data_IF_168953042152
#
_entry.id   IF_168953042152
#
_cell.length_a   1.000
_cell.length_b   1.000
_cell.length_c   1.000
_cell.angle_alpha   90.00
_cell.angle_beta   90.00
_cell.angle_gamma   90.00
#
_symmetry.space_group_name_H-M   'P 1'
#
loop_
_entity.id
_entity.type
_entity.pdbx_description
1 polymer ?
#
# COMPACT_ATOMS: atom_id res chain seq x y z
N UNK A 1 -1.60 -18.82 1.57
CA UNK A 1 -2.04 -19.93 2.07
C UNK A 1 -1.77 -20.48 3.40
N UNK A 2 -0.42 -20.28 3.67
CA UNK A 2 0.41 -20.82 5.09
C UNK A 2 0.04 -20.06 5.96
N UNK A 3 0.14 -18.35 5.73
CA UNK A 3 0.03 -17.55 6.80
C UNK A 3 -1.51 -17.15 7.01
N UNK A 4 -2.54 -17.58 6.36
CA UNK A 4 -3.95 -18.19 6.94
C UNK A 4 -4.11 -19.61 7.84
N UNK A 5 -2.85 -20.45 7.93
CA UNK A 5 -3.11 -21.64 8.80
C UNK A 5 -2.66 -21.42 10.07
N UNK A 6 -1.42 -19.98 9.75
CA UNK A 6 -0.87 -19.60 11.21
C UNK A 6 -2.02 -18.77 12.06
N UNK A 7 -3.13 -17.68 10.93
CA UNK A 7 -3.95 -17.17 11.72
C UNK A 7 -4.93 -18.31 12.44
N UNK A 8 -5.27 -18.89 11.77
CA UNK A 8 -5.72 -20.09 12.71
C UNK A 8 -5.26 -21.03 13.73
N UNK A 9 -4.50 -21.28 13.76
CA UNK A 9 -3.69 -21.81 15.01
C UNK A 9 -3.55 -20.50 16.01
N UNK A 10 -3.70 -19.32 15.79
CA UNK A 10 -3.64 -18.14 16.82
C UNK A 10 -5.27 -18.24 16.84
N UNK A 11 -6.03 -18.54 16.28
CA UNK A 11 -6.89 -18.63 16.54
C UNK A 11 -7.61 -19.54 17.82
N UNK A 12 -7.38 -20.48 17.51
CA UNK A 12 -7.46 -21.92 18.16
C UNK A 12 -6.58 -21.59 19.92
N UNK A 13 -5.51 -21.24 19.85
CA UNK A 13 -5.09 -20.84 21.43
C UNK A 13 -5.63 -19.54 21.64
N UNK A 14 -6.37 -18.22 21.76
CA UNK A 14 -7.36 -17.37 21.83
C UNK A 14 -8.54 -17.84 22.00
N UNK A 15 -9.35 -18.81 21.36
CA UNK A 15 -10.31 -19.63 21.71
C UNK A 15 -9.98 -20.62 23.05
N UNK A 16 -8.99 -21.18 22.96
CA UNK A 16 -8.40 -22.07 24.49
C UNK A 16 -8.26 -20.55 25.57
N UNK A 17 -7.76 -19.60 25.68
CA UNK A 17 -7.60 -18.63 27.05
C UNK A 17 -8.67 -17.62 27.23
N UNK A 18 -8.36 -18.10 28.65
CA UNK A 18 -10.12 -17.43 29.17
C UNK A 18 -10.14 -15.28 28.54
N UNK A 19 -8.73 -15.08 29.21
CA UNK A 19 -8.28 -13.12 28.94
C UNK A 19 -8.72 -13.11 27.43
N UNK A 20 -8.10 -13.74 26.40
CA UNK A 20 -8.39 -13.66 25.49
C UNK A 20 -9.73 -13.83 24.82
N UNK A 21 -10.83 -14.91 25.08
CA UNK A 21 -11.94 -14.84 24.70
C UNK A 21 -12.76 -13.95 25.28
N UNK A 22 -12.91 -13.64 26.58
CA UNK A 22 -13.50 -12.27 26.97
C UNK A 22 -13.28 -11.19 26.60
N UNK A 23 -12.06 -11.34 25.54
CA UNK A 23 -12.31 -9.70 24.74
C UNK A 23 -12.52 -9.31 23.43
N UNK A 24 -13.00 -10.94 22.77
CA UNK A 24 -13.26 -10.99 21.54
C UNK A 24 -12.69 -11.35 20.56
N UNK A 25 -10.89 -11.66 21.19
CA UNK A 25 -10.05 -11.61 20.21
C UNK A 25 -9.90 -13.10 19.22
N UNK A 26 -10.13 -12.52 18.47
CA UNK A 26 -9.84 -13.32 16.89
C UNK A 26 -9.13 -12.87 15.01
N UNK A 27 -8.85 -13.41 14.86
CA UNK A 27 -8.64 -12.92 13.42
C UNK A 27 -9.55 -13.31 11.85
N UNK A 28 -10.30 -12.57 11.37
CA UNK A 28 -10.80 -13.17 10.12
C UNK A 28 -9.51 -13.40 9.30
N UNK A 29 -10.20 -15.06 8.52
CA UNK A 29 -9.51 -15.78 7.81
C UNK A 29 -10.20 -16.22 6.76
N UNK A 30 -9.49 -16.44 5.83
CA UNK A 30 -10.24 -16.76 4.20
C UNK A 30 -9.21 -17.82 3.94
N UNK A 31 -10.64 -18.59 3.00
CA UNK A 31 -9.88 -19.82 2.08
C UNK A 31 -8.55 -19.52 1.01
N UNK A 32 -7.74 -19.87 1.24
CA UNK A 32 -6.81 -19.83 -0.54
C UNK A 32 -6.35 -21.04 -1.05
N UNK A 33 -6.63 -21.46 -2.35
CA UNK A 33 -6.69 -22.51 -2.94
C UNK A 33 -5.54 -22.40 -4.01
N UNK A 34 -4.47 -22.93 -4.08
CA UNK A 34 -3.31 -22.70 -4.78
C UNK A 34 -3.57 -23.95 -5.97
N UNK A 35 -3.71 -22.86 -7.34
CA UNK A 35 -3.62 -23.81 -8.56
C UNK A 35 -2.55 -24.33 -9.37
N UNK A 36 -1.61 -23.39 -9.30
CA UNK A 36 -0.44 -23.35 -9.98
C UNK A 36 0.32 -22.79 -8.86
N UNK A 37 1.86 -22.95 -8.99
CA UNK A 37 3.06 -22.02 -8.65
C UNK A 37 2.84 -20.95 -8.89
N UNK A 38 2.10 -19.92 -9.58
CA UNK A 38 1.93 -18.92 -10.11
C UNK A 38 0.56 -18.28 -9.81
N UNK A 39 -0.34 -19.24 -9.84
CA UNK A 39 -2.00 -18.73 -9.58
C UNK A 39 -2.49 -19.59 -8.54
N UNK A 40 -3.52 -18.66 -7.79
CA UNK A 40 -4.26 -19.79 -6.77
C UNK A 40 -5.89 -18.66 -7.31
N UNK A 41 -6.62 -19.67 -6.37
CA UNK A 41 -8.14 -19.00 -5.99
C UNK A 41 -7.96 -18.11 -4.07
N UNK A 42 -8.83 -17.01 -4.18
CA UNK A 42 -8.83 -16.77 -2.73
C UNK A 42 -10.27 -16.55 -2.11
N UNK A 43 -10.83 -16.92 -1.67
CA UNK A 43 -12.27 -16.62 -1.48
C UNK A 43 -12.46 -14.80 -1.01
N UNK A 44 -13.66 -14.21 -1.67
CA UNK A 44 -13.69 -13.07 -1.57
C UNK A 44 -14.45 -13.07 -0.49
N UNK A 45 -13.83 -12.14 0.47
CA UNK A 45 -14.45 -11.85 2.04
C UNK A 45 -15.50 -10.71 2.10
N UNK A 46 -16.67 -10.80 1.91
CA UNK A 46 -17.88 -10.35 1.48
C UNK A 46 -18.04 -8.88 3.16
N UNK A 47 -18.48 -7.88 2.24
CA UNK A 47 -18.19 -6.81 2.78
C UNK A 47 -17.14 -6.01 3.69
N UNK A 48 -15.91 -6.79 2.88
CA UNK A 48 -14.49 -6.03 3.31
C UNK A 48 -14.41 -4.90 2.13
N UNK A 49 -13.70 -4.10 2.62
CA UNK A 49 -13.39 -2.77 1.57
C UNK A 49 -12.15 -2.71 2.54
N UNK A 50 -11.03 -2.30 1.44
CA UNK A 50 -9.67 -1.47 1.79
C UNK A 50 -9.83 -0.23 2.71
N UNK A 51 -9.52 -0.40 3.79
CA UNK A 51 -9.29 0.47 4.66
C UNK A 51 -9.25 1.89 4.43
N UNK A 52 -8.22 2.17 3.27
CA UNK A 52 -8.43 3.31 2.30
C UNK A 52 -9.69 4.14 2.35
N UNK A 53 -10.31 3.23 1.81
CA UNK A 53 -11.95 3.59 1.24
C UNK A 53 -12.71 4.59 2.12
N UNK A 54 -12.75 3.93 3.44
CA UNK A 54 -13.91 4.28 4.70
C UNK A 54 -12.95 5.87 5.40
N UNK A 55 -11.33 5.50 5.16
CA UNK A 55 -10.49 6.43 5.80
C UNK A 55 -11.17 7.68 5.23
N UNK A 56 -10.55 7.71 3.65
CA UNK A 56 -10.57 8.93 2.80
C UNK A 56 -11.85 9.41 2.96
N UNK A 57 -12.93 8.61 2.90
CA UNK A 57 -14.38 8.94 2.48
C UNK A 57 -14.76 9.63 4.18
N UNK A 58 -14.39 9.15 5.34
CA UNK A 58 -14.88 9.70 6.45
C UNK A 58 -13.83 11.51 6.33
N UNK A 59 -12.23 11.38 6.01
CA UNK A 59 -11.88 12.95 5.86
C UNK A 59 -12.89 13.38 4.80
N UNK A 60 -13.28 13.17 3.77
CA UNK A 60 -13.53 14.24 2.55
C UNK A 60 -15.19 14.81 3.41
N UNK A 61 -15.54 14.04 3.90
CA UNK A 61 -17.19 14.04 4.81
C UNK A 61 -16.99 15.40 6.01
N UNK A 62 -16.31 14.81 6.90
CA UNK A 62 -16.42 15.43 8.26
C UNK A 62 -14.88 16.19 8.71
N UNK A 63 -13.57 16.36 7.44
CA UNK A 63 -12.85 17.47 7.62
C UNK A 63 -12.71 17.90 6.59
N UNK A 64 -13.44 18.54 5.61
CA UNK A 64 -13.74 19.75 4.41
C UNK A 64 -12.77 20.58 4.47
N UNK A 65 -12.15 21.28 5.45
CA UNK A 65 -11.19 22.25 5.91
C UNK A 65 -9.55 21.94 5.92
N UNK A 66 -9.46 20.65 6.24
CA UNK A 66 -8.10 19.73 6.49
C UNK A 66 -7.34 20.28 4.72
N UNK A 67 -6.38 20.20 4.82
CA UNK A 67 -5.80 19.96 3.95
C UNK A 67 -5.20 18.99 2.78
N UNK A 68 -6.05 18.96 1.50
CA UNK A 68 -6.47 17.94 0.86
C UNK A 68 -5.13 17.12 0.54
N UNK A 69 -5.48 15.86 0.31
CA UNK A 69 -4.59 14.56 0.33
C UNK A 69 -3.44 14.73 -0.83
N UNK A 70 -3.74 15.73 -1.65
CA UNK A 70 -2.58 15.64 -2.41
C UNK A 70 -1.72 16.88 -2.33
N UNK A 71 -1.95 17.68 -1.16
CA UNK A 71 -0.81 18.85 -0.83
C UNK A 71 -0.32 18.02 0.33
N UNK A 72 -0.78 17.60 0.77
CA UNK A 72 -0.19 16.72 1.70
C UNK A 72 1.06 15.55 1.45
N UNK A 73 0.44 14.47 0.18
CA UNK A 73 1.66 13.82 -0.42
C UNK A 73 2.61 14.54 -0.88
N UNK A 74 2.59 15.86 -1.35
CA UNK A 74 3.46 16.56 -2.17
C UNK A 74 4.34 17.15 -0.74
N UNK A 75 4.12 17.53 0.31
CA UNK A 75 4.72 17.40 1.27
C UNK A 75 5.56 16.84 1.91
N UNK A 76 5.18 15.57 2.04
CA UNK A 76 6.23 14.31 2.29
C UNK A 76 6.78 14.27 1.37
N UNK A 77 6.73 13.81 0.00
CA UNK A 77 7.31 13.63 -1.38
C UNK A 77 8.50 14.53 -1.23
N UNK A 78 8.41 15.85 -1.00
CA UNK A 78 9.25 17.55 -0.88
C UNK A 78 10.12 17.34 0.16
N UNK A 79 10.03 16.31 1.10
CA UNK A 79 10.85 15.95 2.63
C UNK A 79 11.43 15.01 2.71
N UNK A 80 11.45 13.97 1.57
CA UNK A 80 11.73 13.02 1.30
C UNK A 80 13.68 12.75 1.21
N UNK A 81 14.08 14.13 0.48
CA UNK A 81 15.67 14.22 0.61
C UNK A 81 16.07 14.82 1.54
N UNK A 82 15.23 15.36 3.05
CA UNK A 82 15.84 15.89 4.20
C UNK A 82 16.05 14.67 4.79
N UNK A 83 16.93 15.13 5.88
CA UNK A 83 16.98 14.40 6.79
C UNK A 83 15.90 14.17 8.04
N UNK A 84 16.25 12.48 8.84
CA UNK A 84 15.40 12.13 9.36
C UNK A 84 14.30 14.03 10.36
N UNK A 85 15.38 14.53 10.97
CA UNK A 85 14.59 15.52 11.75
C UNK A 85 13.83 16.79 10.74
N UNK A 86 14.28 16.84 9.78
CA UNK A 86 13.53 17.56 8.54
C UNK A 86 11.80 17.06 8.59
N UNK A 87 12.41 15.75 7.77
CA UNK A 87 11.32 14.26 7.94
C UNK A 87 9.94 14.49 9.03
N UNK A 88 10.74 14.28 10.04
CA UNK A 88 10.12 14.74 11.56
C UNK A 88 9.08 16.10 12.11
N UNK A 89 9.95 16.97 11.36
CA UNK A 89 9.35 18.42 11.80
C UNK A 89 8.58 18.60 10.49
N UNK A 90 7.79 18.05 9.48
CA UNK A 90 7.32 17.93 8.27
C UNK A 90 5.91 17.23 8.95
N UNK A 91 6.43 15.71 9.34
CA UNK A 91 5.29 15.11 9.62
C UNK A 91 4.23 15.53 11.00
N UNK A 92 5.02 16.06 12.06
CA UNK A 92 4.36 17.08 13.02
C UNK A 92 3.65 17.93 12.88
N UNK A 93 4.33 18.87 11.55
CA UNK A 93 2.99 19.75 11.19
C UNK A 93 2.33 18.97 10.39
N UNK A 94 2.20 18.28 9.60
CA UNK A 94 1.13 17.32 8.91
C UNK A 94 -0.11 17.36 10.13
N UNK A 95 0.76 16.65 11.39
CA UNK A 95 -0.12 16.06 12.22
C UNK A 95 -1.09 17.32 13.34
N UNK A 96 -0.44 18.13 13.12
CA UNK A 96 -0.87 19.49 13.86
C UNK A 96 -1.79 20.61 12.80
N UNK A 97 -1.37 20.31 11.78
CA UNK A 97 -2.24 21.50 11.60
C UNK A 97 -2.49 21.61 10.03
N UNK A 98 -2.47 20.02 9.14
CA UNK A 98 -2.71 19.44 7.88
C UNK A 98 -3.80 18.38 8.09
N UNK A 99 -3.78 17.34 9.16
CA UNK A 99 -5.03 16.50 8.64
C UNK A 99 -5.14 15.89 10.21
N UNK A 100 -6.54 16.06 10.23
CA UNK A 100 -6.72 15.54 11.76
C UNK A 100 -7.98 13.84 11.91
N UNK A 101 -7.52 13.20 12.45
CA UNK A 101 -8.32 11.90 12.57
C UNK A 101 -9.71 12.13 11.88
N UNK A 102 -10.32 11.39 11.29
CA UNK A 102 -11.44 11.38 11.15
C UNK A 102 -12.67 9.95 10.83
N UNK A 103 -11.43 8.64 10.68
CA UNK A 103 -12.07 7.18 10.97
C UNK A 103 -13.57 6.83 12.08
N UNK A 104 -13.24 7.58 13.06
CA UNK A 104 -14.02 7.52 14.20
C UNK A 104 -15.49 8.07 13.85
N UNK A 105 -15.63 8.60 12.87
CA UNK A 105 -16.99 9.47 12.28
C UNK A 105 -17.72 7.90 11.57
N UNK A 106 -16.97 6.87 11.09
CA UNK A 106 -17.83 5.51 10.98
C UNK A 106 -18.57 4.82 11.71
N UNK A 107 -18.15 5.14 12.85
CA UNK A 107 -18.83 4.27 13.89
C UNK A 107 -19.98 5.12 14.31
N UNK A 108 -19.99 6.22 14.11
CA UNK A 108 -21.24 7.34 14.43
C UNK A 108 -22.40 7.13 13.59
N UNK A 109 -21.77 7.35 12.13
CA UNK A 109 -22.59 7.07 10.98
C UNK A 109 -23.44 6.10 10.92
N UNK A 110 -22.70 4.92 10.67
CA UNK A 110 -22.85 3.32 10.82
C UNK A 110 -23.93 2.78 11.70
N UNK A 111 -23.51 3.12 13.13
CA UNK A 111 -24.35 2.80 14.12
C UNK A 111 -24.97 3.58 15.23
N UNK A 112 -25.94 3.69 14.98
CA UNK A 112 -26.81 5.09 15.19
C UNK A 112 -27.19 4.85 16.97
N UNK A 113 -27.28 3.78 17.59
CA UNK A 113 -28.02 3.19 18.76
C UNK A 113 -26.09 3.21 19.24
N UNK A 114 -26.09 4.26 20.33
CA UNK A 114 -24.72 4.22 21.52
C UNK A 114 -24.14 2.60 21.59
N UNK A 115 -24.76 1.75 22.33
CA UNK A 115 -24.73 0.30 22.44
C UNK A 115 -23.94 -0.32 20.88
N UNK A 116 -24.75 -0.63 19.90
CA UNK A 116 -23.76 -1.04 18.51
C UNK A 116 -22.90 -0.16 18.34
N UNK A 117 -22.53 0.77 18.51
CA UNK A 117 -21.63 1.72 17.82
C UNK A 117 -20.58 1.54 18.97
N UNK A 118 -20.65 1.33 20.24
CA UNK A 118 -19.83 0.91 21.32
C UNK A 118 -19.22 -0.53 21.14
N UNK A 119 -19.97 -1.97 20.95
CA UNK A 119 -20.01 -3.04 20.78
C UNK A 119 -18.87 -2.90 19.63
N UNK A 120 -19.05 -2.17 18.28
CA UNK A 120 -18.27 -2.37 16.86
C UNK A 120 -17.14 -1.72 17.32
N UNK A 121 -17.03 -0.65 18.36
CA UNK A 121 -15.52 -0.33 17.62
C UNK A 121 -14.79 -1.55 19.22
N UNK A 122 -15.29 -2.07 20.13
CA UNK A 122 -14.87 -2.91 20.89
C UNK A 122 -14.24 -4.18 20.07
N UNK A 123 -15.32 -4.52 19.05
CA UNK A 123 -14.88 -5.81 17.72
C UNK A 123 -13.83 -4.83 16.84
N UNK A 124 -13.70 -3.86 16.81
CA UNK A 124 -12.40 -3.07 15.94
C UNK A 124 -11.14 -3.36 16.84
N UNK A 125 -11.30 -2.55 18.17
CA UNK A 125 -9.84 -3.04 18.92
C UNK A 125 -9.55 -4.14 19.22
N UNK A 126 -10.56 -5.39 18.98
CA UNK A 126 -9.76 -6.58 19.08
C UNK A 126 -9.31 -7.23 18.10
N UNK A 127 -9.91 -7.13 17.41
CA UNK A 127 -9.53 -7.44 16.20
C UNK A 127 -7.89 -6.74 15.08
N UNK A 128 -8.06 -5.66 15.79
CA UNK A 128 -6.52 -4.63 15.15
C UNK A 128 -6.11 -5.57 16.15
N UNK A 129 -6.02 -5.12 17.54
CA UNK A 129 -5.03 -6.15 18.39
C UNK A 129 -4.35 -7.28 18.16
N UNK A 130 -5.67 -8.57 17.59
CA UNK A 130 -4.81 -9.67 17.24
C UNK A 130 -4.36 -9.86 15.85
N UNK A 131 -4.68 -8.80 15.04
CA UNK A 131 -4.17 -8.71 14.01
C UNK A 131 -2.44 -8.22 14.09
N UNK A 132 -2.47 -6.94 14.75
CA UNK A 132 -1.05 -6.44 15.63
C UNK A 132 0.17 -7.20 16.06
N UNK A 133 -0.42 -8.24 17.04
CA UNK A 133 0.11 -9.32 17.61
C UNK A 133 0.26 -10.46 16.81
N UNK A 134 -0.60 -10.99 16.03
CA UNK A 134 -0.09 -12.23 15.08
C UNK A 134 0.90 -11.83 13.92
N UNK A 135 0.93 -10.69 13.47
CA UNK A 135 1.46 -9.88 12.37
C UNK A 135 2.83 -9.56 12.94
N UNK A 136 3.28 -9.15 14.09
CA UNK A 136 4.38 -8.46 14.95
C UNK A 136 5.51 -10.17 14.55
N UNK A 137 4.62 -10.90 15.53
CA UNK A 137 5.29 -12.51 15.60
C UNK A 137 5.73 -13.00 14.02
N UNK A 138 5.40 -13.01 13.03
CA UNK A 138 5.38 -13.29 11.81
C UNK A 138 6.59 -12.27 11.08
N UNK A 139 6.24 -10.89 11.51
CA UNK A 139 7.08 -10.07 10.88
C UNK A 139 6.68 -9.50 9.71
N UNK A 140 5.08 -9.47 9.75
CA UNK A 140 4.12 -8.69 8.37
C UNK A 140 4.65 -7.47 8.21
N UNK A 141 4.97 -7.76 6.84
CA UNK A 141 5.73 -6.15 6.68
C UNK A 141 4.35 -5.31 5.18
N UNK A 142 4.84 -4.30 4.22
CA UNK A 142 3.72 -3.69 3.12
C UNK A 142 2.45 -3.51 3.74
N UNK A 143 2.23 -2.98 5.32
CA UNK A 143 1.12 -2.60 5.82
C UNK A 143 0.19 -1.25 5.48
N UNK A 144 0.09 -0.97 3.99
CA UNK A 144 -0.49 0.17 3.48
C UNK A 144 -1.59 0.02 3.31
N UNK A 145 -2.57 0.79 3.34
CA UNK A 145 -4.15 1.13 3.71
C UNK A 145 -4.81 0.01 2.66
N UNK A 146 -4.16 -0.30 1.55
CA UNK A 146 -5.07 -1.10 0.54
C UNK A 146 -5.09 -2.68 0.86
N UNK A 147 -3.60 -2.96 1.96
CA UNK A 147 -3.50 -4.15 2.63
C UNK A 147 -4.16 -4.83 3.75
N UNK A 148 -4.55 -3.86 4.44
CA UNK A 148 -5.47 -4.45 5.81
C UNK A 148 -6.94 -3.51 5.18
N UNK A 149 -7.60 -4.19 5.07
CA UNK A 149 -9.26 -4.16 5.20
C UNK A 149 -10.31 -4.35 6.51
N UNK A 150 -11.01 -3.47 6.05
CA UNK A 150 -12.77 -3.50 7.00
C UNK A 150 -13.53 -3.50 6.74
N UNK A 151 -14.17 -4.25 7.34
CA UNK A 151 -15.47 -5.02 7.19
C UNK A 151 -16.29 -3.91 7.57
N UNK A 152 -17.06 -2.90 7.57
CA UNK A 152 -17.75 -1.96 8.27
C UNK A 152 -19.06 -2.07 9.04
N UNK A 153 -19.50 -3.44 8.70
CA UNK A 153 -20.95 -3.58 8.90
C UNK A 153 -20.34 -4.27 10.13
N UNK A 154 -18.99 -4.83 10.81
CA UNK A 154 -19.00 -5.94 11.34
C UNK A 154 -17.95 -5.15 12.58
N UNK A 155 -17.49 -3.76 12.32
CA UNK A 155 -16.09 -2.92 12.47
C UNK A 155 -15.11 -4.06 12.86
N UNK A 156 -14.50 -5.44 11.81
CA UNK A 156 -13.46 -5.69 12.19
C UNK A 156 -12.61 -5.12 10.95
N UNK A 157 -10.96 -5.70 11.46
CA UNK A 157 -10.00 -5.66 10.20
C UNK A 157 -9.72 -7.39 9.76
N UNK A 158 -8.86 -6.88 8.53
CA UNK A 158 -8.63 -8.09 7.66
C UNK A 158 -7.37 -7.94 7.19
N UNK A 159 -6.31 -8.56 7.12
CA UNK A 159 -5.52 -8.22 6.63
C UNK A 159 -5.46 -9.24 5.08
N UNK A 160 -4.92 -8.58 4.55
CA UNK A 160 -4.79 -9.56 2.56
C UNK A 160 -3.55 -9.16 2.81
N UNK A 161 -2.71 -9.90 1.62
CA UNK A 161 -1.61 -9.81 0.75
C UNK A 161 -0.36 -10.13 1.72
N UNK A 162 0.34 -11.46 2.36
CA UNK A 162 1.09 -11.78 3.04
C UNK A 162 2.25 -12.32 2.47
N UNK A 163 2.90 -11.35 1.08
CA UNK A 163 3.80 -11.21 0.27
C UNK A 163 5.04 -10.73 0.82
N UNK A 164 5.28 -10.07 1.81
CA UNK A 164 5.94 -9.04 2.20
C UNK A 164 6.31 -10.14 4.09
N UNK A 165 6.46 -11.15 4.37
CA UNK A 165 6.52 -11.50 5.80
C UNK A 165 7.34 -12.20 6.04
N UNK A 166 8.02 -12.64 7.19
CA UNK A 166 9.40 -12.92 7.95
C UNK A 166 10.45 -11.98 7.96
N UNK A 167 10.07 -10.65 8.65
CA UNK A 167 10.82 -9.52 8.70
C UNK A 167 11.46 -9.39 7.42
N UNK A 168 11.38 -9.32 6.27
CA UNK A 168 11.23 -9.06 4.70
C UNK A 168 11.34 -7.60 4.78
N UNK A 169 10.05 -6.87 5.52
CA UNK A 169 9.76 -5.34 5.64
C UNK A 169 11.12 -4.31 5.41
N UNK A 170 12.11 -5.00 5.96
CA UNK A 170 13.65 -4.67 6.21
C UNK A 170 14.51 -4.73 4.88
N UNK A 171 14.29 -5.35 3.84
CA UNK A 171 14.37 -5.30 2.40
C UNK A 171 14.09 -4.65 1.60
N UNK A 172 12.80 -4.20 2.06
CA UNK A 172 12.24 -2.69 0.86
C UNK A 172 13.21 -1.83 0.63
N UNK A 173 12.96 -0.98 -0.51
CA UNK A 173 13.95 0.02 -0.96
C UNK A 173 13.67 1.07 0.25
N UNK A 174 12.36 1.06 0.38
CA UNK A 174 12.14 2.01 1.89
C UNK A 174 11.84 1.16 2.81
N UNK A 175 12.65 0.95 3.96
CA UNK A 175 12.52 -0.59 4.85
C UNK A 175 10.84 0.17 5.88
N UNK A 176 10.43 -0.70 6.30
CA UNK A 176 9.16 -0.59 7.02
C UNK A 176 9.60 -0.87 8.77
N UNK A 177 9.89 0.36 9.56
CA UNK A 177 10.45 0.12 11.10
C UNK A 177 9.47 0.38 12.03
N UNK A 178 7.97 0.26 11.78
CA UNK A 178 6.91 0.08 12.67
C UNK A 178 6.98 -1.71 12.85
N UNK A 179 6.47 -2.10 14.08
CA UNK A 179 6.43 -3.35 14.02
C UNK A 179 4.79 -3.76 13.73
N UNK A 180 3.53 -2.55 13.57
CA UNK A 180 2.63 -3.08 12.90
C UNK A 180 2.09 -1.57 12.42
N UNK A 181 0.86 -1.55 11.90
CA UNK A 181 0.05 0.13 11.52
C UNK A 181 -1.02 -0.05 12.83
N UNK A 182 -0.27 0.98 13.51
CA UNK A 182 -1.17 2.40 14.41
C UNK A 182 -1.28 3.06 14.75
N UNK A 183 -2.09 3.81 13.32
CA UNK A 183 -1.77 5.14 13.02
C UNK A 183 -2.73 5.99 13.81
N UNK A 184 -3.09 7.28 13.93
CA UNK A 184 -3.70 8.07 14.42
C UNK A 184 -5.63 7.96 13.87
N UNK A 185 -5.31 7.65 12.92
CA UNK A 185 -6.81 7.41 12.71
C UNK A 185 -7.27 6.12 13.03
N UNK A 186 -6.64 5.18 13.26
CA UNK A 186 -7.16 3.90 13.81
C UNK A 186 -6.92 3.95 15.38
N UNK A 187 -5.90 4.89 16.18
CA UNK A 187 -6.19 5.22 17.26
C UNK A 187 -7.30 5.74 17.93
N UNK A 188 -7.82 6.39 17.25
CA UNK A 188 -8.91 7.54 17.08
C UNK A 188 -10.01 6.81 16.96
N UNK A 189 -10.43 6.13 15.84
CA UNK A 189 -11.34 4.99 15.60
C UNK A 189 -11.71 4.11 16.94
N UNK A 190 -10.67 3.94 17.81
CA UNK A 190 -11.18 2.87 19.14
C UNK A 190 -11.88 3.77 20.17
N UNK A 191 -11.82 5.31 19.90
CA UNK A 191 -12.99 6.11 20.68
C UNK A 191 -11.55 7.32 21.51
N UNK A 192 -12.61 7.67 22.65
CA UNK A 192 -11.46 8.86 23.04
C UNK A 192 -10.35 7.89 24.04
N UNK A 193 -10.55 6.81 24.40
CA UNK A 193 -9.36 6.63 25.04
C UNK A 193 -8.57 5.68 24.37
N UNK A 194 -8.15 5.82 23.21
CA UNK A 194 -7.24 5.70 22.10
C UNK A 194 -6.92 3.95 21.98
N UNK A 195 -5.61 3.77 22.36
CA UNK A 195 -4.94 2.33 22.52
C UNK A 195 -5.62 1.97 24.14
N UNK A 196 -5.87 2.24 25.07
CA UNK A 196 -6.47 2.07 26.03
C UNK A 196 -8.18 1.45 26.06
N UNK A 197 -8.40 1.93 25.22
CA UNK A 197 -9.92 1.07 24.61
C UNK A 197 -9.95 0.03 24.13
N UNK A 198 -9.12 -1.34 25.05
CA UNK A 198 -9.54 -2.40 24.85
C UNK A 198 -8.10 -3.05 23.51
N UNK A 199 -7.59 -2.34 22.74
CA UNK A 199 -6.12 -2.38 22.32
C UNK A 199 -5.06 -2.98 23.06
N UNK A 200 -4.65 -1.98 24.03
CA UNK A 200 -3.54 -2.20 24.86
C UNK A 200 -3.77 -3.84 25.26
N UNK A 201 -4.81 -4.16 26.35
CA UNK A 201 -5.23 -5.16 27.01
C UNK A 201 -5.54 -6.47 26.33
N UNK A 202 -5.70 -6.50 24.97
CA UNK A 202 -6.33 -7.19 23.67
C UNK A 202 -4.61 -7.49 23.16
N UNK A 203 -3.91 -6.25 23.14
CA UNK A 203 -2.38 -7.14 22.25
C UNK A 203 -1.26 -7.88 23.32
N UNK A 204 -1.82 -7.23 24.32
CA UNK A 204 -1.18 -8.02 26.10
C UNK A 204 -1.85 -9.28 25.68
N UNK A 205 -2.94 -9.65 25.47
CA UNK A 205 -3.55 -10.89 26.25
C UNK A 205 -3.63 -11.58 25.14
N UNK A 206 -3.11 -11.17 23.56
CA UNK A 206 -2.77 -11.61 22.79
C UNK A 206 -1.14 -12.04 22.95
N UNK A 207 -0.53 -11.66 23.29
CA UNK A 207 1.14 -12.08 22.91
C UNK A 207 0.92 -13.08 23.86
N UNK A 208 0.33 -12.96 25.46
CA UNK A 208 0.28 -13.69 26.39
C UNK A 208 -0.25 -15.24 26.08
N UNK A 209 -0.98 -15.35 24.91
CA UNK A 209 -1.64 -16.51 24.85
C UNK A 209 -0.71 -16.93 23.93
N UNK A 210 -0.44 -16.32 22.84
CA UNK A 210 0.74 -16.64 21.92
C UNK A 210 2.30 -17.22 22.78
N UNK A 211 2.51 -16.81 23.45
CA UNK A 211 3.74 -16.98 24.67
C UNK A 211 3.31 -18.82 25.48
N UNK A 212 1.94 -18.44 25.63
CA UNK A 212 1.69 -19.97 26.54
C UNK A 212 1.92 -20.96 25.54
N UNK A 213 2.15 -20.80 24.03
CA UNK A 213 2.51 -22.06 23.11
C UNK A 213 3.10 -22.01 22.15
N UNK A 214 4.40 -21.46 22.86
CA UNK A 214 5.33 -21.28 21.60
C UNK A 214 5.74 -22.40 20.54
N UNK A 215 5.92 -23.80 21.34
CA UNK A 215 6.42 -24.61 20.46
C UNK A 215 5.08 -25.16 19.37
N UNK A 216 3.83 -25.14 19.79
CA UNK A 216 2.86 -25.05 18.46
C UNK A 216 2.69 -23.87 17.51
N UNK A 217 2.69 -22.85 17.41
CA UNK A 217 2.84 -21.52 16.88
C UNK A 217 4.51 -21.72 16.39
N UNK A 218 5.21 -22.09 16.75
CA UNK A 218 6.74 -22.54 16.05
C UNK A 218 6.88 -23.57 15.23
N UNK A 219 6.10 -24.52 15.43
CA UNK A 219 5.86 -25.43 15.01
C UNK A 219 5.18 -25.31 13.37
N UNK A 220 3.85 -24.85 13.40
CA UNK A 220 3.05 -24.37 12.15
C UNK A 220 3.97 -23.04 11.78
N UNK A 221 4.97 -22.53 12.13
CA UNK A 221 5.76 -21.57 10.93
C UNK A 221 7.21 -21.97 10.52
N UNK A 222 7.75 -23.22 11.32
CA UNK A 222 8.80 -23.93 10.59
C UNK A 222 7.95 -24.94 9.42
N UNK A 223 6.53 -25.26 9.54
CA UNK A 223 6.39 -26.15 8.20
C UNK A 223 5.98 -25.10 7.26
N UNK A 224 5.62 -23.47 7.77
CA UNK A 224 5.99 -22.80 6.76
C UNK A 224 6.78 -22.44 5.92
N UNK A 225 7.92 -22.10 6.58
CA UNK A 225 9.47 -21.49 6.37
C UNK A 225 10.42 -23.00 5.62
N UNK A 226 10.02 -23.87 5.97
CA UNK A 226 10.57 -25.41 5.70
C UNK A 226 9.66 -25.66 4.15
N UNK A 227 8.99 -25.25 3.47
CA UNK A 227 8.09 -25.73 2.05
C UNK A 227 9.08 -25.37 0.95
N UNK A 228 9.54 -26.34 0.05
CA UNK A 228 10.23 -26.09 -0.42
C UNK A 228 9.31 -25.65 -1.89
N UNK A 229 8.52 -25.11 -1.97
CA UNK A 229 7.32 -24.65 -3.08
C UNK A 229 7.54 -23.25 -2.61
N UNK A 230 7.61 -22.61 -1.67
CA UNK A 230 7.37 -21.46 -1.06
C UNK A 230 8.80 -20.33 -1.45
N UNK A 231 8.56 -19.65 -2.23
CA UNK A 231 10.20 -18.84 -3.10
C UNK A 231 10.11 -17.72 -2.17
N UNK A 232 9.25 -17.69 -0.72
CA UNK A 232 9.21 -16.66 0.20
C UNK A 232 11.39 -15.77 0.51
N UNK A 233 11.78 -17.07 -0.23
CA UNK A 233 13.62 -16.70 0.23
C UNK A 233 13.97 -15.96 -0.91
N UNK A 234 13.42 -16.28 -2.56
CA UNK A 234 14.59 -15.72 -3.38
C UNK A 234 13.98 -14.64 -3.85
N UNK A 235 12.95 -13.39 -3.51
CA UNK A 235 12.04 -12.67 -3.41
C UNK A 235 12.46 -11.09 -2.90
N UNK A 236 12.91 -11.43 -1.88
CA UNK A 236 12.80 -9.61 -1.15
C UNK A 236 14.13 -9.45 -2.10
N UNK A 237 15.16 -9.93 -2.62
CA UNK A 237 16.25 -8.85 -4.00
C UNK A 237 15.08 -8.52 -5.16
N UNK A 238 15.01 -9.16 -5.59
CA UNK A 238 14.14 -9.19 -6.58
C UNK A 238 12.88 -8.59 -6.44
N UNK A 239 12.14 -8.14 -5.46
CA UNK A 239 11.26 -7.04 -5.22
C UNK A 239 11.50 -5.82 -4.72
N UNK A 240 12.33 -5.95 -4.12
CA UNK A 240 13.47 -4.45 -3.95
C UNK A 240 14.10 -3.99 -5.29
N UNK A 241 14.60 -4.55 -6.16
CA UNK A 241 14.82 -4.21 -7.97
C UNK A 241 13.28 -3.90 -8.73
N UNK A 242 12.77 -4.73 -8.07
CA UNK A 242 11.19 -4.28 -8.59
C UNK A 242 10.14 -2.92 -8.67
N UNK A 243 10.74 -2.52 -7.03
CA UNK A 243 10.23 -1.53 -6.54
C UNK A 243 10.86 -0.38 -7.24
N UNK A 244 12.34 -0.58 -6.90
CA UNK A 244 13.33 0.16 -7.00
C UNK A 244 13.10 0.73 -8.33
N UNK A 245 12.59 0.07 -9.43
CA UNK A 245 12.26 -0.11 -11.00
C UNK A 245 11.02 1.17 -11.17
N UNK A 246 10.16 0.21 -10.72
CA UNK A 246 8.92 0.86 -11.01
C UNK A 246 9.07 2.56 -10.29
N UNK A 247 9.85 2.91 -9.14
CA UNK A 247 10.07 4.11 -9.04
C UNK A 247 10.88 4.83 -9.80
N UNK A 248 11.43 4.17 -10.24
CA UNK A 248 12.55 5.25 -11.50
C UNK A 248 11.54 4.95 -12.81
N UNK A 249 10.97 4.41 -12.82
CA UNK A 249 9.78 4.37 -14.26
C UNK A 249 8.94 5.61 -13.80
N UNK A 250 8.38 5.90 -12.59
CA UNK A 250 7.32 6.72 -12.39
C UNK A 250 8.43 8.01 -12.12
N UNK A 251 9.36 8.12 -11.90
CA UNK A 251 10.24 9.26 -12.02
C UNK A 251 10.05 9.75 -13.44
N UNK A 252 10.73 8.81 -14.09
CA UNK A 252 10.65 9.17 -15.66
C UNK A 252 9.59 9.38 -16.43
N UNK A 253 8.55 8.91 -15.77
CA UNK A 253 7.29 9.24 -16.12
C UNK A 253 6.93 10.55 -15.26
N UNK A 254 7.49 10.97 -14.71
CA UNK A 254 6.91 12.26 -13.66
C UNK A 254 7.87 13.20 -15.24
N UNK A 255 9.05 13.51 -14.66
CA UNK A 255 9.86 14.28 -15.60
C UNK A 255 9.49 14.42 -17.23
N UNK A 256 8.83 13.30 -17.61
CA UNK A 256 8.58 13.69 -19.06
C UNK A 256 7.35 14.24 -19.31
N UNK A 257 6.28 14.03 -17.97
CA UNK A 257 5.30 15.02 -17.97
C UNK A 257 5.60 16.44 -17.62
N UNK A 258 6.72 17.05 -16.39
CA UNK A 258 6.94 18.07 -16.65
C UNK A 258 7.90 18.53 -17.69
N UNK A 259 8.77 17.77 -18.33
CA UNK A 259 9.31 18.80 -19.40
C UNK A 259 7.93 18.79 -20.64
N UNK A 260 6.90 18.12 -20.86
CA UNK A 260 5.83 18.18 -21.78
C UNK A 260 5.25 19.28 -21.36
N UNK A 261 4.85 19.84 -20.36
CA UNK A 261 4.43 20.93 -19.28
C UNK A 261 5.49 21.89 -19.76
N UNK A 262 6.71 22.13 -19.59
CA UNK A 262 7.70 22.87 -20.05
C UNK A 262 8.10 23.37 -21.94
N UNK A 263 7.50 22.09 -22.94
CA UNK A 263 7.27 21.88 -24.24
C UNK A 263 6.21 22.88 -24.72
N UNK A 264 4.86 22.35 -23.91
CA UNK A 264 3.92 23.31 -24.02
C UNK A 264 3.88 24.78 -23.47
N UNK A 265 4.09 25.14 -22.15
CA UNK A 265 4.23 26.75 -21.91
C UNK A 265 5.23 27.50 -22.71
N UNK A 266 6.80 26.94 -23.56
CA UNK A 266 7.40 27.49 -24.51
C UNK A 266 6.58 27.62 -25.94
N UNK A 267 5.31 26.58 -26.38
CA UNK A 267 4.71 26.71 -27.57
C UNK A 267 3.68 27.91 -27.39
N UNK A 268 3.23 28.05 -25.92
CA UNK A 268 2.41 29.23 -25.68
C UNK A 268 2.85 30.60 -25.39
N UNK A 269 4.11 30.73 -24.93
CA UNK A 269 5.07 31.69 -24.90
C UNK A 269 5.59 32.25 -26.25
N UNK A 270 5.95 31.46 -27.23
CA UNK A 270 6.21 31.67 -28.89
C UNK A 270 4.62 31.90 -29.48
N UNK A 271 3.70 31.78 -29.04
CA UNK A 271 2.14 32.21 -29.91
C UNK A 271 1.89 33.47 -29.78
N UNK A 272 2.74 33.66 -28.09
CA UNK A 272 1.95 35.11 -27.20
C UNK A 272 2.86 36.19 -27.82
N UNK A 273 3.90 35.74 -28.15
CA UNK A 273 5.03 36.75 -28.78
C UNK A 273 4.69 37.38 -30.34
N UNK A 274 4.48 35.95 -30.78
CA UNK A 274 3.76 36.18 -32.83
C UNK A 274 2.87 36.71 -32.59
N UNK A 275 1.73 36.37 -31.80
CA UNK A 275 0.71 37.52 -31.95
C UNK A 275 0.70 38.87 -31.31
N UNK A 276 1.83 39.16 -30.97
CA UNK A 276 2.00 40.63 -29.98
C UNK A 276 2.94 41.53 -31.48
N UNK A 277 3.42 40.61 -32.31
CA UNK A 277 4.75 41.56 -33.63
C UNK A 277 3.16 41.82 -34.28
N UNK A 278 2.24 40.45 -34.89
CA UNK A 278 1.37 40.72 -35.78
C UNK A 278 0.37 41.74 -35.43
N UNK A 279 0.23 42.98 -34.24
CA UNK A 279 -1.11 43.77 -33.79
C UNK A 279 0.02 45.19 -33.81
N UNK A 280 1.25 45.23 -34.31
CA UNK A 280 1.84 46.52 -34.24
C UNK A 280 2.24 47.17 -35.55
N UNK A 281 1.33 46.57 -36.58
CA UNK A 281 1.59 47.35 -37.83
C UNK A 281 0.41 46.97 -38.60
N UNK A 282 -0.74 47.97 -38.24
CA UNK A 282 -2.10 48.68 -38.78
C UNK A 282 -2.77 49.63 -37.95
N UNK A 283 -2.44 50.77 -38.18
CA UNK A 283 -2.90 51.89 -37.95
C UNK A 283 -2.32 52.88 -39.39
N UNK A 284 -3.35 53.45 -40.09
CA UNK A 284 -4.91 54.32 -39.68
C UNK A 284 -5.68 54.45 -41.39
N UNK A 285 -6.73 54.34 -41.41
CA UNK A 285 -7.37 55.20 -41.70
C UNK A 285 -8.80 55.09 -41.48
N UNK A 286 -9.69 55.67 -40.79
CA UNK A 286 -11.04 56.60 -40.82
C UNK A 286 -12.49 55.94 -41.36
N UNK A 287 -13.77 56.25 -40.58
CA UNK A 287 -14.36 56.84 -41.27
C UNK A 287 -16.04 55.90 -40.96
N UNK A 288 -16.53 56.47 -39.73
CA UNK A 288 -18.51 56.24 -39.79
C UNK A 288 -19.27 55.91 -40.39
N UNK A 289 -20.01 55.28 -39.48
CA UNK A 289 -21.60 55.15 -39.47
C UNK A 289 -22.16 53.86 -40.01
N UNK A 290 -23.37 53.61 -39.07
CA UNK A 290 -24.27 52.39 -39.06
C UNK A 290 -24.80 51.65 -38.86
N UNK A 291 -25.42 51.03 -37.39
CA UNK A 291 -27.38 50.72 -37.29
C UNK A 291 -27.29 49.01 -37.45
N UNK A 292 -28.09 48.95 -36.58
CA UNK A 292 -28.90 47.61 -36.60
C UNK A 292 -28.76 45.81 -37.89
N UNK A 293 -29.43 45.30 -37.57
CA UNK A 293 -30.46 44.94 -36.71
C UNK A 293 -30.55 43.13 -36.49
N UNK A 294 -31.17 42.27 -35.90
CA UNK A 294 -32.03 41.24 -35.66
C UNK A 294 -31.41 40.16 -36.69
N UNK A 295 -31.95 38.82 -35.81
CA UNK A 295 -32.44 37.29 -36.38
C UNK A 295 -31.66 36.66 -36.94
N UNK A 296 -32.12 34.96 -37.08
CA UNK A 296 -32.93 34.36 -36.38
C UNK A 296 -33.11 33.04 -36.73
N UNK A 297 -33.54 32.05 -36.44
CA UNK A 297 -33.80 30.28 -36.94
C UNK A 297 -32.95 29.50 -37.56
N UNK A 298 -32.47 28.18 -37.11
CA UNK A 298 -33.81 27.12 -37.05
C UNK A 298 -33.83 26.42 -38.83
N UNK A 299 -33.46 25.17 -38.35
CA UNK A 299 -33.77 24.23 -37.74
C UNK A 299 -33.19 23.05 -38.95
N UNK A 300 -33.13 21.53 -38.57
CA UNK A 300 -33.77 20.39 -38.70
C UNK A 300 -33.03 19.98 -40.82
N UNK A 301 -33.04 18.53 -40.58
CA UNK A 301 -33.78 17.29 -40.25
C UNK A 301 -32.44 16.03 -41.19
N UNK A 302 -32.00 14.77 -40.28
CA UNK A 302 -33.00 13.46 -40.37
C UNK A 302 -32.18 12.87 -41.74
N UNK A 303 -32.14 11.70 -41.76
CA UNK A 303 -32.00 10.48 -42.24
C UNK A 303 -31.15 10.04 -43.44
N UNK A 304 -30.74 8.60 -43.63
CA UNK A 304 -29.77 7.92 -44.38
C UNK A 304 -30.89 7.16 -45.04
N UNK A 305 -30.49 6.30 -46.27
CA UNK A 305 -30.15 4.97 -45.99
C UNK A 305 -28.71 4.26 -46.29
N UNK A 306 -29.33 2.82 -46.08
CA UNK A 306 -28.08 1.85 -46.29
C UNK A 306 -28.85 1.32 -47.55
N UNK A 307 -27.71 0.92 -48.38
CA UNK A 307 -27.87 -0.23 -49.19
C UNK A 307 -26.22 -0.93 -48.73
N UNK A 308 -26.19 -2.56 -49.57
CA UNK A 308 -25.41 -3.53 -49.10
C UNK A 308 -24.79 -4.05 -50.88
N UNK A 309 -23.50 -4.58 -50.76
CA UNK A 309 -22.96 -5.06 -51.78
C UNK A 309 -21.85 -5.69 -51.48
N UNK A 310 -21.06 -6.62 -52.00
CA UNK A 310 -20.13 -7.65 -51.69
C UNK A 310 -19.06 -7.20 -52.34
N UNK A 311 -17.57 -7.52 -51.79
CA UNK A 311 -16.57 -8.47 -52.57
C UNK A 311 -15.62 -7.72 -53.39
N UNK A 312 -14.63 -7.54 -52.72
CA UNK A 312 -13.67 -7.87 -54.05
C UNK A 312 -12.16 -7.42 -53.21
N UNK A 313 -10.97 -8.61 -53.51
CA UNK A 313 -9.75 -8.73 -52.83
C UNK A 313 -8.67 -7.53 -53.30
N UNK A 314 -7.75 -7.00 -52.25
CA UNK A 314 -6.27 -6.44 -52.93
C UNK A 314 -5.66 -6.07 -51.68
N UNK A 315 -4.64 -6.88 -51.77
CA UNK A 315 -3.39 -6.71 -50.93
C UNK A 315 -2.57 -5.68 -51.29
N UNK A 316 -1.93 -4.34 -50.46
CA UNK A 316 -0.60 -3.73 -50.78
C UNK A 316 0.01 -4.08 -50.20
N UNK A 317 1.75 -3.50 -50.99
CA UNK A 317 2.71 -4.32 -51.33
C UNK A 317 3.58 -3.86 -50.00
N UNK A 318 4.38 -4.91 -49.94
CA UNK A 318 5.49 -5.26 -48.52
C UNK A 318 6.40 -3.76 -48.69
N UNK A 319 6.31 -2.48 -48.12
CA UNK A 319 8.17 -2.27 -47.86
C UNK A 319 8.60 -2.89 -46.86
N UNK A 320 9.66 -3.03 -47.91
CA UNK A 320 11.16 -3.58 -47.37
C UNK A 320 11.71 -2.14 -46.68
N UNK A 321 11.78 -2.60 -44.90
CA UNK A 321 12.10 -1.45 -44.26
C UNK A 321 13.75 -2.31 -43.86
N UNK A 322 14.72 -1.26 -44.48
CA UNK A 322 15.73 -1.64 -44.04
C UNK A 322 16.13 -1.01 -42.56
N UNK A 323 16.14 -1.62 -42.02
CA UNK A 323 16.68 -1.25 -40.66
C UNK A 323 18.34 -0.93 -40.63
N UNK A 324 18.53 0.34 -39.98
CA UNK A 324 20.00 0.59 -40.03
C UNK A 324 20.87 -0.56 -39.42
N UNK A 325 22.07 -0.56 -39.54
CA UNK A 325 22.80 -1.98 -39.01
C UNK A 325 23.31 -1.91 -37.27
N UNK A 326 22.98 -0.33 -37.05
CA UNK A 326 23.21 0.03 -35.67
C UNK A 326 21.86 -0.90 -34.84
N UNK A 327 20.83 -0.95 -35.26
CA UNK A 327 19.39 -1.30 -34.61
C UNK A 327 19.72 -2.96 -34.85
N UNK A 328 20.30 -3.41 -35.63
CA UNK A 328 20.55 -4.96 -35.67
C UNK A 328 21.46 -5.46 -34.82
N UNK A 329 22.74 -4.58 -34.26
CA UNK A 329 23.99 -4.92 -33.55
C UNK A 329 23.22 -4.85 -31.71
N UNK A 330 21.74 -3.37 -31.54
CA UNK A 330 21.91 -3.94 -30.64
C UNK A 330 20.70 -4.94 -30.08
N UNK A 331 20.06 -5.66 -31.37
CA UNK A 331 19.09 -6.11 -30.45
C UNK A 331 20.04 -7.78 -30.70
N UNK A 332 21.00 -8.18 -31.33
CA UNK A 332 22.04 -9.43 -31.33
C UNK A 332 22.61 -9.08 -29.65
N UNK A 333 23.26 -7.77 -29.11
CA UNK A 333 23.53 -7.54 -27.96
C UNK A 333 22.32 -7.74 -27.14
N UNK A 334 21.15 -7.20 -27.09
CA UNK A 334 20.04 -7.75 -26.19
C UNK A 334 19.65 -9.21 -26.22
N UNK A 335 19.85 -9.48 -26.77
CA UNK A 335 19.80 -11.26 -27.28
C UNK A 335 20.75 -11.76 -26.18
N UNK A 336 22.00 -11.59 -26.51
CA UNK A 336 23.05 -12.15 -25.94
C UNK A 336 22.77 -12.09 -24.63
N UNK A 337 22.86 -10.76 -24.05
CA UNK A 337 22.46 -10.38 -22.51
C UNK A 337 21.38 -11.28 -22.24
N UNK A 338 20.74 -11.49 -23.17
CA UNK A 338 19.26 -12.19 -22.78
C UNK A 338 19.81 -13.61 -22.16
N UNK A 339 20.82 -14.15 -23.03
CA UNK A 339 20.72 -15.65 -22.94
C UNK A 339 22.31 -15.53 -21.74
N UNK A 340 22.92 -14.33 -21.58
CA UNK A 340 23.93 -14.61 -20.63
C UNK A 340 23.29 -14.46 -19.09
N UNK A 341 21.97 -13.80 -19.33
CA UNK A 341 20.98 -13.86 -17.79
C UNK A 341 20.47 -14.71 -17.49
N UNK A 342 19.97 -15.69 -18.37
CA UNK A 342 19.14 -16.98 -18.09
C UNK A 342 20.17 -17.76 -17.42
N UNK A 343 21.36 -17.95 -18.11
CA UNK A 343 22.64 -19.03 -17.97
C UNK A 343 23.09 -18.58 -16.35
N UNK A 344 22.83 -16.93 -15.92
CA UNK A 344 23.39 -16.54 -14.62
C UNK A 344 22.09 -16.81 -14.10
N UNK A 345 20.77 -16.67 -14.16
CA UNK A 345 19.80 -17.56 -13.33
C UNK A 345 19.78 -18.98 -13.31
N UNK A 346 20.20 -19.59 -14.14
CA UNK A 346 20.37 -20.79 -13.57
C UNK A 346 21.33 -21.64 -12.76
N UNK A 347 22.39 -20.95 -12.98
CA UNK A 347 23.35 -21.40 -12.04
C UNK A 347 23.48 -20.63 -10.80
N UNK A 348 22.43 -19.86 -10.70
CA UNK A 348 22.27 -19.24 -9.30
C UNK A 348 21.26 -20.00 -8.38
N UNK A 349 20.49 -20.97 -8.96
CA UNK A 349 19.70 -22.15 -8.47
C UNK A 349 20.42 -22.58 -7.39
N UNK A 350 21.28 -23.23 -7.86
CA UNK A 350 22.55 -23.74 -6.64
C UNK A 350 23.01 -23.64 -5.46
N UNK A 351 23.13 -22.28 -6.14
CA UNK A 351 24.01 -21.86 -4.27
C UNK A 351 22.81 -21.06 -4.00
N UNK A 352 21.75 -20.81 -4.67
CA UNK A 352 20.44 -20.21 -3.78
C UNK A 352 19.45 -21.38 -2.28
N UNK A 353 19.70 -22.82 -2.82
CA UNK A 353 19.42 -23.73 -1.97
C UNK A 353 20.05 -23.46 -0.56
N UNK A 354 21.09 -23.04 -0.16
CA UNK A 354 21.83 -22.89 1.13
C UNK A 354 21.86 -21.57 1.78
N UNK A 355 21.72 -20.30 1.15
CA UNK A 355 21.15 -19.08 1.61
C UNK A 355 20.10 -19.29 1.60
N UNK A 356 19.30 -19.54 1.28
CA UNK A 356 17.55 -19.74 1.33
C UNK A 356 17.35 -20.25 2.61
N UNK A 357 18.39 -21.76 3.02
CA UNK A 357 18.03 -22.36 4.24
C UNK A 357 18.29 -21.91 5.06
N UNK A 358 19.09 -21.10 5.31
CA UNK A 358 19.90 -20.48 6.29
C UNK A 358 18.94 -18.94 6.63
N UNK A 359 18.15 -18.79 5.95
CA UNK A 359 17.27 -17.31 6.33
C UNK A 359 15.88 -17.98 6.22
N UNK A 360 15.92 -18.99 5.95
CA UNK A 360 14.81 -20.22 6.99
C UNK A 360 14.79 -20.16 8.29
N UNK A 361 16.16 -20.66 8.78
CA UNK A 361 16.55 -20.54 9.94
C UNK A 361 16.42 -19.34 10.89
N UNK A 362 17.06 -18.45 10.21
CA UNK A 362 17.21 -16.71 10.84
C UNK A 362 15.59 -16.45 11.21
N UNK A 363 14.79 -16.36 10.06
CA UNK A 363 13.68 -15.95 10.04
C UNK A 363 12.41 -16.85 10.92
N UNK A 364 12.85 -17.86 11.39
CA UNK A 364 12.51 -18.81 12.54
C UNK A 364 13.01 -18.55 13.49
N UNK A 365 13.94 -18.34 13.90
CA UNK A 365 14.69 -18.09 15.08
C UNK A 365 13.81 -16.58 15.65
N UNK A 366 13.83 -15.56 14.70
CA UNK A 366 13.11 -14.73 15.39
C UNK A 366 11.57 -14.73 15.44
N UNK A 367 10.77 -15.46 14.66
CA UNK A 367 10.01 -15.48 15.43
C UNK A 367 9.52 -16.35 16.97
N UNK A 368 10.71 -17.21 16.79
CA UNK A 368 11.08 -17.84 18.51
C UNK A 368 11.06 -17.00 19.40
N UNK A 369 12.33 -15.88 18.81
CA UNK A 369 12.37 -15.03 20.15
C UNK A 369 11.50 -14.02 20.63
N UNK A 370 10.29 -13.51 19.59
CA UNK A 370 9.26 -12.90 19.28
C UNK A 370 8.12 -13.43 20.65
N UNK A 371 8.15 -15.07 20.01
CA UNK A 371 7.05 -15.52 20.77
C UNK A 371 7.82 -16.19 22.31
N UNK A 372 8.82 -15.68 22.77
CA UNK A 372 9.61 -15.86 24.36
C UNK A 372 9.95 -14.29 24.88
N UNK A 373 9.25 -13.33 23.88
CA UNK A 373 9.53 -12.17 24.44
C UNK A 373 10.91 -11.24 24.02
N UNK A 374 11.58 -11.66 23.40
CA UNK A 374 12.87 -11.53 23.39
C UNK A 374 13.13 -10.08 22.53
N UNK A 375 13.47 -9.13 22.80
CA UNK A 375 13.33 -7.98 21.75
C UNK A 375 14.56 -7.71 21.53
N UNK A 376 15.12 -7.84 20.46
CA UNK A 376 16.57 -7.29 20.01
C UNK A 376 17.15 -6.54 19.90
N UNK A 377 16.05 -4.98 19.90
CA UNK A 377 16.38 -3.68 19.92
C UNK A 377 16.79 -3.15 21.64
N UNK A 378 16.60 -4.00 22.32
CA UNK A 378 16.26 -3.50 23.90
C UNK A 378 17.58 -4.95 24.13
N UNK A 379 18.34 -6.07 23.35
CA UNK A 379 19.38 -7.31 23.92
C UNK A 379 18.46 -7.35 24.75
N UNK A 380 16.77 -7.90 25.45
CA UNK A 380 16.50 -8.32 26.84
C UNK A 380 15.02 -8.69 26.46
N UNK A 381 14.59 -9.51 27.96
CA UNK A 381 13.18 -10.43 27.68
C UNK A 381 12.30 -9.73 28.05
N UNK A 382 11.55 -9.24 27.44
CA UNK A 382 10.07 -8.74 28.23
C UNK A 382 9.06 -9.60 28.72
N UNK A 383 8.15 -9.22 29.67
CA UNK A 383 7.27 -9.53 29.98
C UNK A 383 6.03 -8.75 29.08
N UNK A 384 4.73 -9.58 28.94
CA UNK A 384 3.90 -9.24 27.88
C UNK A 384 3.23 -7.99 27.94
N UNK A 385 2.95 -7.31 28.85
CA UNK A 385 2.36 -6.46 29.20
C UNK A 385 4.10 -4.99 28.79
N UNK A 386 5.48 -5.13 29.26
CA UNK A 386 6.37 -4.28 28.82
C UNK A 386 6.38 -4.77 27.47
N UNK A 387 6.34 -5.67 26.33
CA UNK A 387 6.92 -5.85 25.45
C UNK A 387 5.63 -5.09 24.59
N UNK A 388 3.93 -5.17 25.43
CA UNK A 388 3.27 -4.53 24.19
C UNK A 388 3.05 -3.04 24.47
N UNK A 389 3.35 -2.28 25.52
CA UNK A 389 3.85 -1.13 25.94
C UNK A 389 5.10 -0.51 24.34
N UNK A 390 6.17 -1.76 24.64
CA UNK A 390 7.05 -0.96 23.59
C UNK A 390 6.87 -1.04 22.42
N UNK A 391 5.90 -1.90 22.31
CA UNK A 391 5.57 -2.44 20.65
C UNK A 391 4.36 -0.90 20.54
N UNK A 392 3.95 -0.69 20.90
CA UNK A 392 2.90 0.85 20.68
C UNK A 392 3.78 1.75 20.52
N UNK A 393 4.69 2.43 21.23
CA UNK A 393 5.61 3.33 21.27
C UNK A 393 6.24 3.24 19.46
N UNK A 394 6.99 1.79 19.51
CA UNK A 394 7.32 1.79 18.37
C UNK A 394 6.81 1.89 17.17
N UNK A 395 5.10 1.41 17.52
CA UNK A 395 4.43 1.80 16.48
C UNK A 395 3.68 3.18 15.83
N UNK A 396 4.21 4.02 17.11
CA UNK A 396 3.67 4.97 17.47
C UNK A 396 4.51 6.55 16.96
N UNK A 397 5.67 5.92 17.06
CA UNK A 397 6.93 6.78 17.47
C UNK A 397 7.31 7.33 15.56
N UNK A 398 7.23 8.91 15.85
CA UNK A 398 7.27 9.72 14.86
C UNK A 398 8.51 9.88 14.15
N UNK A 399 9.11 9.26 15.09
CA UNK A 399 10.73 9.60 13.70
C UNK A 399 10.33 7.84 13.14
N UNK A 400 9.97 7.07 13.20
CA UNK A 400 9.42 5.55 12.75
C UNK A 400 8.41 6.12 11.19
N UNK A 401 7.21 6.44 11.98
CA UNK A 401 6.21 6.73 10.88
C UNK A 401 7.01 7.75 9.59
N UNK A 402 7.84 9.09 9.89
CA UNK A 402 8.35 10.08 9.60
C UNK A 402 8.90 9.59 7.77
N UNK A 403 10.02 8.13 8.38
CA UNK A 403 10.71 7.44 7.38
C UNK A 403 10.12 6.63 6.43
N UNK A 404 8.73 6.38 6.45
CA UNK A 404 7.71 4.98 5.98
C UNK A 404 8.10 5.76 4.59
N UNK A 405 7.51 4.98 3.77
CA UNK A 405 6.98 5.19 1.93
C UNK A 405 5.93 6.00 2.46
N UNK A 406 6.06 6.95 1.21
CA UNK A 406 4.72 7.76 1.10
C UNK A 406 3.43 6.98 1.21
N UNK A 407 3.52 6.01 0.20
CA UNK A 407 2.10 5.20 0.32
C UNK A 407 1.76 4.18 0.75
N UNK A 408 2.50 4.59 1.90
CA UNK A 408 1.98 3.66 3.32
C UNK A 408 1.13 4.97 4.17
N UNK A 409 1.30 5.97 4.02
CA UNK A 409 0.23 7.03 4.03
C UNK A 409 0.18 7.37 6.25
N UNK A 410 1.59 7.47 6.28
CA UNK A 410 1.50 7.50 7.96
C UNK A 410 0.62 8.61 8.80
N UNK A 411 0.36 9.64 7.69
CA UNK A 411 -0.94 10.33 8.81
C UNK A 411 -2.29 10.37 8.43
N UNK A 412 -2.85 9.18 8.02
CA UNK A 412 -4.14 8.41 7.92
C UNK A 412 -4.20 7.04 8.43
#
# INVERSE_FOLDING_TARGET
>A
MLVQRYFQACNGLWAGDAPARARGLSLRTYRVVPVTRAAGVLEFVEGAVPLQQPITSMHERYRPHDAPQQEVVRRVRDAESEPVEGRVAVMKHIFSAMVRPALHWLFLERFPHPEAALQRRRAFSASLAAASAAGHVVGLGDRHLSNVMMVPSMGEVVHIDFGVSFEQAALLHTPELVPFRLTRDLTAAMGAGGVEAGFRQGLEASLASMRAAPSALGAVIGVVLDDPLCKWLADGRQRMLWQARMEEEERIRQLERERGRSVAGRSMSVAGSVLRAARGAEADEDGEAGAESAGSSEADEAAGPRYEAEEDGGSPPAERDTLAPEALAARRGAATAARLAAAAVANAGAFAGGEAEARARKALSRCQEKLQGHESLLQRDLDPAAQCRFLIEQATDMRHLAVLYRGWQAWM
#
